data_IF_219958461101
#
_entry.id   IF_219958461101
#
_cell.length_a   1.000
_cell.length_b   1.000
_cell.length_c   1.000
_cell.angle_alpha   90.00
_cell.angle_beta   90.00
_cell.angle_gamma   90.00
#
_symmetry.space_group_name_H-M   'P 1'
#
loop_
_entity.id
_entity.type
_entity.pdbx_description
1 polymer ?
#
# COMPACT_ATOMS: atom_id res chain seq x y z
N UNK A 1 19.94 -23.69 3.04
CA UNK A 1 20.69 -22.47 3.50
C UNK A 1 20.27 -21.33 2.88
N UNK A 2 18.65 -20.55 3.12
CA UNK A 2 18.36 -19.49 2.41
C UNK A 2 17.66 -18.83 3.78
N UNK A 3 17.83 -18.63 5.07
CA UNK A 3 17.03 -18.28 5.78
C UNK A 3 18.03 -16.73 6.50
N UNK A 4 19.31 -16.58 5.98
CA UNK A 4 20.37 -15.74 6.60
C UNK A 4 20.43 -14.25 5.77
N UNK A 5 20.01 -14.54 3.87
CA UNK A 5 20.15 -13.56 3.48
C UNK A 5 18.74 -12.10 3.85
N UNK A 6 18.03 -12.40 4.20
CA UNK A 6 16.63 -11.40 4.81
C UNK A 6 17.03 -10.70 5.82
N UNK A 7 17.84 -11.32 6.81
CA UNK A 7 18.28 -10.67 8.23
C UNK A 7 19.35 -9.66 7.93
N UNK A 8 20.25 -9.70 7.04
CA UNK A 8 21.01 -8.54 6.92
C UNK A 8 20.96 -7.28 6.00
N UNK A 9 20.02 -7.14 5.63
CA UNK A 9 19.03 -6.02 5.17
C UNK A 9 18.39 -4.97 6.03
N UNK A 10 18.45 -5.51 7.48
CA UNK A 10 17.34 -4.27 8.37
C UNK A 10 18.58 -3.99 9.19
N UNK A 11 19.93 -3.98 9.55
CA UNK A 11 20.93 -3.91 10.00
C UNK A 11 21.60 -2.57 9.73
N UNK A 12 21.72 -1.91 8.56
CA UNK A 12 22.44 -1.32 7.94
C UNK A 12 21.94 0.35 8.10
N UNK A 13 20.67 0.84 8.80
CA UNK A 13 20.03 1.67 8.74
C UNK A 13 20.28 2.73 10.35
N UNK A 14 20.86 1.88 10.98
CA UNK A 14 20.97 2.35 12.55
C UNK A 14 22.12 2.95 13.13
N UNK A 15 23.28 3.52 12.13
CA UNK A 15 24.32 3.90 12.80
C UNK A 15 25.06 5.22 11.86
N UNK A 16 24.18 6.35 11.92
CA UNK A 16 24.85 7.59 11.76
C UNK A 16 23.65 8.80 12.33
N UNK A 17 24.32 8.97 13.62
CA UNK A 17 24.11 10.02 14.42
C UNK A 17 24.94 10.31 16.17
N UNK A 18 25.92 9.90 15.69
CA UNK A 18 26.60 10.90 16.96
C UNK A 18 27.77 11.78 16.36
N UNK A 19 27.59 12.79 15.91
CA UNK A 19 28.59 14.14 16.55
C UNK A 19 28.02 15.19 17.00
N UNK A 20 28.09 14.77 18.20
CA UNK A 20 27.70 16.89 19.08
C UNK A 20 28.92 17.79 18.46
N UNK A 21 28.15 18.98 18.51
CA UNK A 21 28.95 19.99 18.45
C UNK A 21 28.28 21.18 19.24
N UNK A 22 29.08 21.24 20.29
CA UNK A 22 28.16 22.08 21.32
C UNK A 22 28.78 23.58 20.71
N UNK A 23 27.89 24.59 20.81
CA UNK A 23 28.00 25.72 20.90
C UNK A 23 27.30 26.41 21.91
N UNK A 24 27.98 27.09 23.37
CA UNK A 24 27.35 27.74 24.36
C UNK A 24 27.63 29.22 23.52
N UNK A 25 26.48 29.92 23.49
CA UNK A 25 26.12 31.08 23.73
C UNK A 25 24.91 31.75 23.09
N UNK A 26 23.75 31.68 23.70
CA UNK A 26 22.65 32.77 23.74
C UNK A 26 21.78 31.75 24.30
N UNK A 27 20.99 32.58 25.79
CA UNK A 27 20.26 32.03 26.39
C UNK A 27 18.98 32.59 25.89
N UNK A 28 18.25 31.75 25.08
CA UNK A 28 16.34 32.16 25.13
C UNK A 28 16.21 30.65 25.65
N UNK A 29 15.12 31.10 26.42
CA UNK A 29 14.04 29.91 26.84
C UNK A 29 13.23 28.59 26.41
N UNK A 30 13.91 27.40 26.40
CA UNK A 30 13.37 26.48 25.92
C UNK A 30 11.92 26.15 25.84
N UNK A 31 11.17 26.81 25.04
CA UNK A 31 9.79 26.78 24.81
C UNK A 31 9.28 26.91 23.39
N UNK A 32 9.53 25.45 22.97
CA UNK A 32 8.56 25.32 21.70
C UNK A 32 9.55 24.06 20.84
N UNK A 33 9.72 22.63 21.72
CA UNK A 33 10.35 21.22 21.37
C UNK A 33 9.32 20.38 21.44
N UNK A 34 7.94 20.81 22.03
CA UNK A 34 6.95 19.85 22.78
C UNK A 34 5.83 19.90 21.87
N UNK A 35 5.35 19.63 20.11
CA UNK A 35 4.45 20.07 19.79
C UNK A 35 4.50 19.07 18.06
N UNK A 36 5.39 18.14 18.21
CA UNK A 36 4.95 17.44 16.89
C UNK A 36 5.55 16.10 17.19
N UNK A 37 4.95 15.35 17.92
CA UNK A 37 4.94 14.10 17.63
C UNK A 37 4.51 13.63 16.57
N UNK A 38 4.71 13.96 15.89
CA UNK A 38 4.43 13.20 14.20
C UNK A 38 4.10 12.39 13.89
N UNK A 39 2.81 11.97 14.16
CA UNK A 39 2.07 10.63 13.36
C UNK A 39 3.28 10.46 12.52
N UNK A 40 4.03 9.30 12.04
CA UNK A 40 5.13 9.43 11.36
C UNK A 40 3.86 8.46 10.28
N UNK A 41 3.51 9.47 9.09
CA UNK A 41 2.55 9.14 7.67
C UNK A 41 3.15 7.66 7.59
N UNK A 42 2.04 6.84 7.66
CA UNK A 42 2.43 5.79 7.05
C UNK A 42 2.34 5.41 5.36
N UNK A 43 3.44 4.88 4.88
CA UNK A 43 3.51 4.71 3.85
C UNK A 43 3.21 4.05 2.90
N UNK A 44 2.61 4.58 1.31
CA UNK A 44 1.34 4.02 0.61
C UNK A 44 1.53 2.33 0.44
N UNK A 45 1.01 1.25 0.94
CA UNK A 45 0.80 -0.32 -0.15
C UNK A 45 0.95 -0.19 -1.16
N UNK A 46 0.03 0.92 -1.51
CA UNK A 46 -0.15 0.80 -3.51
C UNK A 46 1.37 0.99 -4.21
N UNK A 47 1.73 2.43 -3.74
CA UNK A 47 3.34 2.53 -4.29
C UNK A 47 4.12 1.38 -3.53
N UNK A 48 4.12 0.45 -2.86
CA UNK A 48 4.98 -0.40 -2.41
C UNK A 48 4.65 -1.64 -3.55
N UNK A 49 3.27 -1.88 -4.14
CA UNK A 49 2.99 -3.05 -4.66
C UNK A 49 3.39 -2.51 -6.52
N UNK A 50 3.93 -1.18 -6.69
CA UNK A 50 3.86 -0.74 -8.07
C UNK A 50 5.54 -0.83 -7.89
N UNK A 51 6.03 -0.45 -7.10
CA UNK A 51 7.98 -0.81 -7.42
C UNK A 51 8.15 -2.16 -7.47
N UNK A 52 7.18 -3.17 -6.90
CA UNK A 52 7.76 -4.55 -7.36
C UNK A 52 6.94 -4.91 -9.00
N UNK A 53 7.41 -4.20 -9.56
CA UNK A 53 7.30 -4.54 -11.30
C UNK A 53 7.44 -5.67 -12.06
N UNK A 54 8.44 -6.76 -11.59
CA UNK A 54 9.10 -7.85 -11.75
C UNK A 54 7.70 -9.23 -11.09
N UNK A 55 6.61 -8.78 -10.47
CA UNK A 55 5.80 -9.55 -9.51
C UNK A 55 4.41 -9.47 -10.48
N UNK A 56 3.99 -10.79 -10.80
CA UNK A 56 2.73 -10.50 -11.27
C UNK A 56 1.94 -10.58 -10.38
N UNK A 57 0.17 -10.03 -11.07
CA UNK A 57 -1.16 -9.35 -10.37
C UNK A 57 -0.99 -10.13 -8.91
N UNK A 58 -1.08 -11.15 -9.47
CA UNK A 58 -1.66 -12.26 -7.74
C UNK A 58 -0.27 -12.16 -6.75
N UNK A 59 0.82 -12.50 -7.33
CA UNK A 59 2.19 -12.11 -6.61
C UNK A 59 2.20 -10.67 -5.50
N UNK A 60 1.80 -9.95 -6.16
CA UNK A 60 1.05 -8.14 -5.33
C UNK A 60 0.42 -8.35 -4.45
N UNK A 61 -1.07 -9.34 -4.88
CA UNK A 61 -1.93 -9.39 -3.92
C UNK A 61 -1.15 -10.49 -2.66
N UNK A 62 -1.00 -11.50 -2.92
CA UNK A 62 -0.21 -12.05 -1.65
C UNK A 62 1.56 -11.28 -0.96
N UNK A 63 1.76 -10.19 -1.94
CA UNK A 63 2.63 -9.16 -0.98
C UNK A 63 2.04 -8.53 -0.33
N UNK A 64 0.93 -7.82 -0.64
CA UNK A 64 -0.16 -7.41 0.03
C UNK A 64 -0.89 -7.76 1.56
N UNK A 65 -1.01 -9.11 1.16
CA UNK A 65 -1.15 -9.62 2.64
C UNK A 65 -0.04 -10.05 3.51
N UNK A 66 1.12 -10.43 3.04
CA UNK A 66 1.66 -10.72 3.82
C UNK A 66 2.33 -9.49 4.76
N UNK A 67 2.28 -8.23 4.03
CA UNK A 67 2.96 -6.87 4.30
C UNK A 67 1.65 -6.38 5.53
N UNK A 68 0.31 -6.71 5.23
CA UNK A 68 -0.42 -6.56 6.33
C UNK A 68 -0.90 -7.10 7.47
N UNK A 69 0.19 -8.15 6.78
CA UNK A 69 -0.12 -9.44 8.30
C UNK A 69 1.41 -9.08 9.41
N UNK A 70 2.63 -8.54 8.64
CA UNK A 70 4.21 -8.64 9.27
C UNK A 70 4.22 -7.06 9.47
N UNK A 71 3.65 -6.19 8.85
CA UNK A 71 4.17 -4.95 8.61
C UNK A 71 3.37 -3.85 8.82
N UNK A 72 1.58 -4.12 8.89
CA UNK A 72 0.76 -3.30 9.37
C UNK A 72 1.52 -1.86 10.24
N UNK A 73 2.00 -1.55 10.76
CA UNK A 73 1.88 -0.38 11.34
C UNK A 73 3.27 0.61 10.00
N UNK A 74 3.53 0.32 8.95
CA UNK A 74 4.45 0.87 8.52
C UNK A 74 3.51 1.44 7.26
N UNK A 75 2.72 0.84 6.33
CA UNK A 75 2.04 0.78 5.33
C UNK A 75 0.24 1.51 5.82
N UNK A 76 0.01 2.49 4.77
CA UNK A 76 -1.57 2.81 4.71
C UNK A 76 -2.72 1.55 4.29
N UNK A 77 -2.97 0.41 4.61
CA UNK A 77 -4.14 -0.43 4.03
C UNK A 77 -5.78 0.41 4.16
N UNK A 78 -6.15 1.12 4.44
CA UNK A 78 -6.95 2.40 4.52
C UNK A 78 -7.54 3.49 3.04
N UNK A 79 -6.54 3.66 2.76
CA UNK A 79 -6.71 4.47 1.40
C UNK A 79 -7.39 3.50 -0.02
N UNK A 80 -8.63 3.19 0.43
CA UNK A 80 -9.63 2.72 -0.68
C UNK A 80 -9.20 3.28 -2.00
N UNK A 81 -9.49 4.72 -2.61
CA UNK A 81 -9.23 5.33 -3.43
C UNK A 81 -7.56 4.88 -3.90
N UNK A 82 -6.58 4.87 -3.51
CA UNK A 82 -5.18 4.55 -4.04
C UNK A 82 -5.47 3.08 -4.46
N UNK A 83 -6.43 2.05 -3.88
CA UNK A 83 -6.13 0.62 -4.02
C UNK A 83 -7.51 0.76 -5.39
N UNK A 84 -8.06 1.55 -6.00
CA UNK A 84 -8.87 1.36 -6.78
C UNK A 84 -8.77 1.88 -8.12
N UNK A 85 -7.99 3.25 -7.73
CA UNK A 85 -7.14 3.47 -8.95
C UNK A 85 -5.69 2.79 -9.84
N UNK A 86 -5.50 1.74 -8.55
CA UNK A 86 -4.23 0.80 -9.01
C UNK A 86 -4.58 -0.05 -9.71
N UNK A 87 -5.98 -1.18 -9.71
CA UNK A 87 -7.34 -1.50 -10.50
C UNK A 87 -7.60 -0.95 -11.50
N UNK A 88 -7.87 0.45 -11.68
CA UNK A 88 -8.04 1.19 -12.34
C UNK A 88 -6.73 1.45 -13.88
N UNK A 89 -5.95 1.58 -13.48
CA UNK A 89 -4.34 1.31 -14.23
C UNK A 89 -4.78 0.47 -14.89
N UNK A 90 -4.27 -1.09 -14.76
CA UNK A 90 -4.34 -2.27 -15.23
C UNK A 90 -5.68 -2.26 -16.06
N UNK A 91 -6.82 -1.66 -15.85
CA UNK A 91 -7.94 -1.68 -17.01
C UNK A 91 -7.91 -0.60 -17.68
N UNK A 92 -7.25 0.22 -17.91
CA UNK A 92 -6.71 1.19 -19.20
C UNK A 92 -6.26 0.76 -19.78
N UNK A 93 -4.83 -0.14 -19.40
CA UNK A 93 -3.66 -0.95 -20.00
C UNK A 93 -4.44 -2.11 -20.81
N UNK A 94 -5.78 -2.22 -20.86
CA UNK A 94 -6.65 -3.23 -21.20
C UNK A 94 -6.39 -4.77 -20.87
N UNK A 95 -6.00 -4.73 -19.82
CA UNK A 95 -4.96 -5.81 -18.65
C UNK A 95 -6.67 -6.17 -17.77
N UNK A 96 -7.17 -6.88 -18.45
CA UNK A 96 -8.70 -7.23 -17.34
C UNK A 96 -8.58 -8.02 -16.53
N UNK A 97 -7.85 -9.23 -17.19
CA UNK A 97 -7.79 -9.93 -16.04
C UNK A 97 -7.06 -9.65 -14.65
N UNK A 98 -6.41 -9.24 -14.85
CA UNK A 98 -5.19 -8.45 -13.90
C UNK A 98 -5.95 -6.99 -13.01
N UNK A 99 -6.70 -6.35 -13.60
CA UNK A 99 -7.44 -5.27 -12.97
C UNK A 99 -8.77 -6.27 -12.28
N UNK A 100 -9.18 -7.02 -12.86
CA UNK A 100 -10.05 -8.15 -11.64
C UNK A 100 -9.24 -8.49 -10.74
N UNK A 101 -8.56 -8.84 -10.57
CA UNK A 101 -7.52 -9.23 -9.14
C UNK A 101 -7.24 -8.17 -8.84
N UNK A 102 -7.34 -7.25 -8.77
CA UNK A 102 -7.06 -6.01 -8.07
C UNK A 102 -8.60 -5.86 -7.16
N UNK A 103 -9.25 -5.65 -8.38
CA UNK A 103 -10.90 -5.35 -7.58
C UNK A 103 -11.34 -6.10 -6.79
N UNK A 104 -11.49 -7.50 -7.00
CA UNK A 104 -11.37 -8.36 -5.75
C UNK A 104 -10.70 -7.79 -4.30
N UNK A 105 -9.32 -8.07 -4.57
CA UNK A 105 -8.26 -7.51 -3.41
C UNK A 105 -9.35 -5.99 -2.61
N UNK A 106 -9.93 -5.48 -3.69
CA UNK A 106 -10.49 -4.01 -3.48
C UNK A 106 -11.67 -4.26 -2.50
N UNK A 107 -12.29 -5.14 -2.74
CA UNK A 107 -14.13 -5.78 -2.64
C UNK A 107 -13.67 -6.63 -0.93
N UNK A 108 -12.76 -6.91 -1.13
CA UNK A 108 -11.97 -8.08 -0.14
C UNK A 108 -11.85 -7.04 1.46
N UNK A 109 -10.88 -5.57 0.88
CA UNK A 109 -10.96 -5.32 1.80
C UNK A 109 -11.53 -4.02 2.43
N UNK A 110 -12.69 -3.93 1.50
CA UNK A 110 -13.92 -2.15 1.71
C UNK A 110 -15.02 -3.24 1.38
N UNK A 111 -15.57 -4.04 2.01
CA UNK A 111 -16.71 -5.08 1.98
C UNK A 111 -18.18 -3.99 1.59
N UNK A 112 -18.17 -2.74 2.51
CA UNK A 112 -19.35 -2.01 2.46
C UNK A 112 -19.34 -0.69 1.55
N UNK A 113 -17.97 -0.93 0.74
CA UNK A 113 -18.04 -0.19 -0.13
C UNK A 113 -18.81 -0.49 -1.86
N UNK A 114 -20.02 0.66 -2.08
CA UNK A 114 -20.57 0.69 -3.31
C UNK A 114 -19.64 1.13 -4.45
N UNK A 115 -18.20 1.78 -3.95
CA UNK A 115 -17.73 1.96 -4.88
C UNK A 115 -17.04 0.89 -5.51
N UNK A 116 -16.17 -0.15 -4.52
CA UNK A 116 -15.15 -1.07 -4.93
C UNK A 116 -16.37 -2.03 -5.90
N UNK A 117 -17.36 -2.68 -5.58
CA UNK A 117 -18.39 -3.39 -6.10
C UNK A 117 -18.52 -2.73 -7.38
N UNK A 118 -18.90 -1.62 -8.12
CA UNK A 118 -19.17 -0.87 -8.97
C UNK A 118 -17.77 -1.09 -9.91
N UNK A 119 -16.51 -1.09 -9.26
CA UNK A 119 -15.36 -1.13 -10.46
C UNK A 119 -15.21 -2.86 -10.58
N UNK A 120 -15.25 -3.05 -9.87
CA UNK A 120 -15.19 -4.95 -10.04
C UNK A 120 -16.51 -5.35 -11.01
N UNK A 121 -17.86 -4.74 -10.69
CA UNK A 121 -18.55 -4.84 -12.28
C UNK A 121 -18.47 -4.10 -13.61
N UNK A 122 -17.81 -3.16 -13.56
CA UNK A 122 -17.13 -2.36 -14.31
C UNK A 122 -16.09 -3.61 -15.44
N UNK A 123 -14.81 -4.11 -14.77
CA UNK A 123 -13.77 -4.64 -15.14
C UNK A 123 -14.77 -6.04 -15.65
N UNK A 124 -15.59 -7.04 -14.90
CA UNK A 124 -16.18 -8.03 -15.69
C UNK A 124 -17.29 -7.77 -16.92
N UNK A 125 -18.02 -6.62 -16.89
CA UNK A 125 -18.49 -5.96 -18.08
C UNK A 125 -17.65 -5.57 -19.10
N UNK A 126 -16.13 -5.35 -19.12
CA UNK A 126 -15.06 -5.11 -19.99
C UNK A 126 -14.73 -6.74 -20.62
N UNK A 127 -14.76 -7.70 -19.46
CA UNK A 127 -13.85 -9.55 -19.26
C UNK A 127 -15.19 -9.69 -20.31
N UNK A 128 -16.62 -8.89 -20.86
CA UNK A 128 -17.80 -9.90 -21.32
C UNK A 128 -18.48 -11.29 -20.13
N UNK A 129 -18.41 -10.81 -18.75
CA UNK A 129 -19.13 -11.58 -18.14
C UNK A 129 -19.88 -10.94 -17.28
N UNK A 130 -21.07 -10.82 -18.33
CA UNK A 130 -22.46 -10.40 -18.04
C UNK A 130 -22.87 -10.44 -16.58
N UNK A 131 -23.29 -11.48 -16.22
CA UNK A 131 -23.39 -12.34 -15.15
C UNK A 131 -22.79 -11.74 -13.45
N UNK A 132 -21.32 -11.81 -14.07
CA UNK A 132 -20.53 -11.12 -12.23
C UNK A 132 -20.41 -10.18 -12.31
N UNK A 133 -20.97 -9.08 -13.59
CA UNK A 133 -20.88 -7.88 -13.89
C UNK A 133 -22.35 -7.11 -12.97
N UNK A 134 -23.64 -7.74 -13.34
CA UNK A 134 -24.70 -7.31 -12.56
C UNK A 134 -24.86 -7.79 -10.76
N UNK A 135 -24.20 -9.23 -10.80
CA UNK A 135 -23.95 -9.74 -9.50
C UNK A 135 -23.48 -8.22 -8.81
N UNK A 136 -22.37 -7.82 -9.37
CA UNK A 136 -21.50 -6.55 -8.30
C UNK A 136 -22.20 -5.50 -8.61
N UNK A 137 -22.98 -4.48 -9.37
CA UNK A 137 -23.85 -3.72 -9.11
C UNK A 137 -25.32 -3.91 -8.73
N UNK A 138 -26.16 -5.23 -7.75
CA UNK A 138 -26.84 -5.12 -7.06
C UNK A 138 -26.80 -5.67 -5.84
#
# INVERSE_FOLDING_TARGET
MEKWIIQMFVLVAINFFTSCGINAATGEPERAINSKIGTEEKLSIVQRLKASAHLSVEEKVNLYYALKKDSAQYYNFGNEDELNMFGYAYLWDNKIEEAIVIFKLLVAEFPTSSNAYDSLGEAYLKNGNLELAKKNYE
#
